data_IF_034220221561
#
_entry.id   IF_034220221561
#
_cell.length_a   1.000
_cell.length_b   1.000
_cell.length_c   1.000
_cell.angle_alpha   90.00
_cell.angle_beta   90.00
_cell.angle_gamma   90.00
#
_symmetry.space_group_name_H-M   'P 1'
#
loop_
_entity.id
_entity.type
_entity.pdbx_description
1 polymer ?
#
# COMPACT_ATOMS: atom_id res chain seq x y z
N UNK A 1 40.94 28.70 -3.71
CA UNK A 1 41.64 27.24 -3.21
C UNK A 1 40.96 26.89 -2.15
N UNK A 2 40.67 27.61 -1.44
CA UNK A 2 39.61 27.18 -0.16
C UNK A 2 37.82 27.54 -0.40
N UNK A 3 37.47 27.89 -1.11
CA UNK A 3 36.45 27.99 -1.37
C UNK A 3 35.33 26.25 -2.43
N UNK A 4 36.81 26.16 -3.31
CA UNK A 4 36.50 24.74 -4.60
C UNK A 4 37.12 23.88 -3.46
N UNK A 5 37.50 23.94 -2.53
CA UNK A 5 37.56 22.69 -1.21
C UNK A 5 36.39 22.54 -0.49
N UNK A 6 35.70 23.56 0.05
CA UNK A 6 34.67 23.51 1.11
C UNK A 6 33.52 23.06 -0.13
N UNK A 7 32.98 23.61 -1.63
CA UNK A 7 32.52 23.27 -2.94
C UNK A 7 32.72 21.62 -2.86
N UNK A 8 33.49 21.09 -2.47
CA UNK A 8 34.23 19.54 -2.82
C UNK A 8 34.23 18.88 -1.63
N UNK A 9 33.64 19.48 -0.49
CA UNK A 9 33.23 18.83 0.86
C UNK A 9 31.49 18.54 0.67
N UNK A 10 31.01 19.70 0.21
CA UNK A 10 29.41 19.73 0.52
C UNK A 10 29.09 18.64 -0.68
N UNK A 11 29.82 18.71 -1.86
CA UNK A 11 29.39 17.93 -2.81
C UNK A 11 30.07 16.70 -2.12
N UNK A 12 31.06 16.13 -1.50
CA UNK A 12 31.11 15.02 -0.73
C UNK A 12 30.10 14.16 -0.11
N UNK A 13 29.79 15.05 1.30
CA UNK A 13 28.62 14.86 1.76
C UNK A 13 27.18 14.94 1.37
N UNK A 14 27.06 15.00 0.25
CA UNK A 14 25.70 15.04 -0.44
C UNK A 14 25.99 13.90 -0.90
N UNK A 15 27.01 13.27 -1.54
CA UNK A 15 26.90 12.12 -1.97
C UNK A 15 27.30 11.22 -0.88
N UNK A 16 27.41 11.12 0.00
CA UNK A 16 27.80 10.11 1.57
C UNK A 16 26.56 9.88 2.32
N UNK A 17 25.79 10.80 2.15
CA UNK A 17 24.65 11.24 3.09
C UNK A 17 23.37 11.76 2.26
N UNK A 18 22.78 11.53 1.01
CA UNK A 18 21.76 11.54 0.57
C UNK A 18 21.13 10.49 1.06
N UNK A 19 19.66 11.27 1.62
CA UNK A 19 18.38 10.19 1.80
C UNK A 19 17.21 10.88 1.36
N UNK A 20 17.21 9.58 0.32
CA UNK A 20 15.98 9.35 -0.45
C UNK A 20 14.78 8.81 0.40
N UNK A 21 14.22 9.97 0.93
CA UNK A 21 13.14 9.83 1.56
C UNK A 21 11.54 9.75 0.96
N UNK A 22 12.06 9.40 -0.35
CA UNK A 22 10.76 9.59 -1.67
C UNK A 22 10.21 7.79 -2.02
N UNK A 23 10.75 7.03 -1.69
CA UNK A 23 10.94 5.13 -1.92
C UNK A 23 9.66 5.01 -0.91
N UNK A 24 8.71 4.74 -1.60
CA UNK A 24 8.17 3.53 -0.86
C UNK A 24 7.68 2.17 -0.75
N UNK A 25 9.14 1.59 0.12
CA UNK A 25 9.58 0.51 0.38
C UNK A 25 10.26 0.26 1.81
N UNK A 26 10.40 -0.88 2.50
CA UNK A 26 10.68 -1.42 3.51
C UNK A 26 12.33 -1.65 3.71
N UNK A 27 12.97 -1.14 4.87
CA UNK A 27 14.57 -1.53 4.92
C UNK A 27 14.47 -2.80 4.98
N UNK A 28 14.06 -2.92 5.83
CA UNK A 28 14.18 -5.02 6.03
C UNK A 28 13.63 -6.31 5.38
N UNK A 29 14.27 -7.09 5.37
CA UNK A 29 14.12 -8.15 4.43
C UNK A 29 12.90 -8.83 5.09
N UNK A 30 12.43 -9.91 4.45
CA UNK A 30 11.45 -11.25 5.11
C UNK A 30 12.79 -11.78 5.69
N UNK A 31 11.82 -12.35 6.78
CA UNK A 31 12.69 -13.45 7.84
C UNK A 31 13.68 -14.48 6.99
N UNK A 32 14.65 -15.04 7.64
CA UNK A 32 16.13 -15.66 7.44
C UNK A 32 15.48 -17.22 6.49
N UNK A 33 14.69 -17.76 7.20
CA UNK A 33 13.75 -18.88 7.33
C UNK A 33 13.01 -18.76 5.95
N UNK A 34 12.24 -17.79 5.65
CA UNK A 34 11.54 -17.35 4.72
C UNK A 34 12.55 -17.27 3.86
N UNK A 35 13.71 -16.24 3.08
CA UNK A 35 14.90 -16.59 2.51
C UNK A 35 15.21 -17.92 2.46
N UNK A 36 16.08 -18.23 3.46
CA UNK A 36 16.60 -19.91 2.74
C UNK A 36 15.45 -20.60 1.98
N UNK A 37 14.24 -20.46 2.53
CA UNK A 37 13.07 -21.44 1.89
C UNK A 37 12.99 -21.15 0.58
N UNK A 38 12.75 -19.63 -0.11
CA UNK A 38 13.12 -19.46 -1.56
C UNK A 38 14.03 -19.98 -2.15
N UNK A 39 15.25 -19.78 -1.25
CA UNK A 39 16.53 -20.50 -2.61
C UNK A 39 16.02 -22.39 -2.70
N UNK A 40 15.98 -22.65 -1.55
CA UNK A 40 15.39 -24.31 -1.99
C UNK A 40 14.42 -24.23 -2.66
N UNK A 41 13.33 -23.45 -3.15
CA UNK A 41 12.01 -24.06 -3.67
C UNK A 41 12.87 -23.18 -5.42
N UNK A 42 13.59 -22.52 -5.23
CA UNK A 42 14.32 -21.70 -7.09
C UNK A 42 15.23 -23.11 -7.07
N UNK A 43 15.19 -23.77 -6.43
CA UNK A 43 16.13 -25.31 -6.99
C UNK A 43 15.59 -26.60 -7.65
N UNK A 44 14.48 -26.50 -6.73
CA UNK A 44 13.13 -27.76 -7.17
C UNK A 44 12.84 -27.54 -8.77
N UNK A 45 12.83 -28.68 -9.64
CA UNK A 45 12.42 -28.36 -10.30
C UNK A 45 10.75 -28.41 -10.34
N UNK A 46 10.22 -29.03 -9.44
CA UNK A 46 8.41 -28.55 -9.26
C UNK A 46 8.27 -27.44 -9.46
N UNK A 47 8.80 -26.45 -9.30
CA UNK A 47 8.38 -25.07 -8.80
C UNK A 47 8.57 -24.53 -10.89
N UNK A 48 9.03 -25.14 -11.50
CA UNK A 48 9.06 -24.53 -13.19
C UNK A 48 8.22 -25.01 -13.73
N UNK A 49 6.65 -24.25 -13.34
CA UNK A 49 5.27 -25.03 -14.27
C UNK A 49 4.43 -24.05 -14.36
N UNK A 50 3.47 -23.74 -15.16
CA UNK A 50 2.35 -23.47 -14.83
C UNK A 50 1.14 -23.14 -14.07
N UNK A 51 1.27 -22.45 -12.91
CA UNK A 51 0.52 -22.61 -11.65
C UNK A 51 -1.27 -22.57 -11.89
N UNK A 52 -1.87 -22.52 -10.63
CA UNK A 52 -2.73 -22.27 -10.75
C UNK A 52 -3.60 -20.71 -10.87
N UNK A 53 -4.34 -19.83 -11.57
CA UNK A 53 -4.94 -19.22 -11.27
C UNK A 53 -4.84 -18.04 -10.29
N UNK A 54 -5.76 -18.97 -8.88
CA UNK A 54 -5.92 -18.96 -7.67
C UNK A 54 -4.96 -18.89 -6.93
N UNK A 55 -4.08 -19.71 -7.00
CA UNK A 55 -2.86 -20.10 -6.48
C UNK A 55 -3.41 -21.85 -5.80
N UNK A 56 -2.40 -21.88 -4.71
CA UNK A 56 -2.53 -23.25 -4.22
C UNK A 56 -3.54 -23.15 -3.61
N UNK A 57 -4.07 -24.59 -2.88
CA UNK A 57 -5.13 -24.56 -1.69
C UNK A 57 -4.75 -24.26 -0.82
N UNK A 58 -3.57 -24.70 -0.18
CA UNK A 58 -3.27 -24.51 1.34
C UNK A 58 -2.81 -23.06 1.82
N UNK A 59 -2.09 -22.04 0.66
CA UNK A 59 -2.07 -21.17 0.80
C UNK A 59 -3.82 -20.09 1.25
N UNK A 60 -4.23 -20.69 0.43
CA UNK A 60 -6.68 -19.96 0.50
C UNK A 60 -6.89 -20.33 1.50
N UNK A 61 -6.18 -21.39 2.61
CA UNK A 61 -6.59 -22.14 4.04
C UNK A 61 -6.53 -20.80 4.57
N UNK A 62 -4.83 -20.58 4.72
CA UNK A 62 -4.00 -19.81 6.03
C UNK A 62 -4.48 -17.89 5.54
N UNK A 63 -4.82 -17.54 4.16
CA UNK A 63 -5.04 -15.86 3.74
C UNK A 63 -6.98 -16.12 4.40
N UNK A 64 -8.00 -17.41 4.02
CA UNK A 64 -9.33 -17.25 4.69
C UNK A 64 -9.08 -16.90 6.02
N UNK A 65 -8.23 -17.86 6.73
CA UNK A 65 -8.36 -17.80 8.43
C UNK A 65 -7.50 -16.22 8.51
N UNK A 66 -6.92 -15.63 8.13
CA UNK A 66 -6.07 -14.46 8.38
C UNK A 66 -7.34 -13.35 8.37
N UNK A 67 -8.36 -13.52 6.77
CA UNK A 67 -9.17 -12.62 6.29
C UNK A 67 -10.14 -12.70 7.11
N UNK A 68 -11.02 -13.83 7.64
CA UNK A 68 -11.80 -14.11 8.80
C UNK A 68 -11.84 -13.61 10.25
N UNK A 69 -10.40 -13.53 10.69
CA UNK A 69 -10.01 -12.94 11.47
C UNK A 69 -10.45 -11.50 11.99
N UNK A 70 -9.92 -10.62 10.49
CA UNK A 70 -10.07 -9.44 10.32
C UNK A 70 -11.12 -8.95 10.03
N UNK A 71 -12.26 -9.91 8.77
CA UNK A 71 -13.34 -9.63 9.00
C UNK A 71 -14.52 -9.97 9.76
N UNK A 72 -15.25 -9.12 10.30
CA UNK A 72 -16.50 -9.73 10.83
C UNK A 72 -17.51 -10.51 10.05
N UNK A 73 -17.07 -11.44 8.97
CA UNK A 73 -17.96 -11.76 7.81
C UNK A 73 -17.85 -13.12 7.50
N UNK A 74 -18.37 -14.63 7.26
CA UNK A 74 -17.97 -15.69 7.38
C UNK A 74 -18.01 -16.40 5.99
N UNK A 75 -17.38 -15.00 4.86
CA UNK A 75 -18.06 -15.49 3.49
C UNK A 75 -16.46 -14.67 2.61
N UNK A 76 -15.26 -15.28 2.33
CA UNK A 76 -14.29 -14.13 1.49
C UNK A 76 -13.63 -15.26 0.78
N UNK A 77 -13.34 -14.66 -0.46
CA UNK A 77 -12.45 -15.33 -1.68
C UNK A 77 -11.43 -14.13 -1.99
N UNK A 78 -10.21 -15.15 -2.59
CA UNK A 78 -8.79 -14.77 -2.54
C UNK A 78 -8.60 -14.97 -3.66
N UNK A 79 -8.67 -14.07 -4.50
CA UNK A 79 -7.32 -13.96 -5.68
C UNK A 79 -6.23 -13.44 -5.69
N UNK A 80 -5.26 -14.44 -6.15
CA UNK A 80 -3.86 -13.44 -6.05
C UNK A 80 -4.09 -12.71 -7.50
N UNK A 81 -3.08 -11.03 -7.50
CA UNK A 81 -3.19 -10.57 -8.72
C UNK A 81 -1.63 -10.08 -8.91
N UNK A 82 -1.61 -9.08 -9.93
CA UNK A 82 -0.22 -8.35 -10.47
C UNK A 82 -0.52 -7.16 -10.98
N UNK A 83 -0.05 -5.81 -10.32
CA UNK A 83 0.12 -4.33 -10.90
C UNK A 83 -2.02 -3.92 -10.99
N UNK A 84 -2.04 -2.97 -10.15
CA UNK A 84 -2.93 -1.62 -10.54
C UNK A 84 -2.57 -0.87 -10.06
N UNK A 85 -2.82 0.54 -10.95
CA UNK A 85 -2.28 2.15 -10.80
C UNK A 85 -3.79 2.58 -10.59
N UNK A 86 -3.71 3.91 -10.01
CA UNK A 86 -4.99 4.91 -9.66
C UNK A 86 -4.47 5.90 -9.80
N UNK A 87 -5.20 7.06 -9.89
CA UNK A 87 -5.50 8.14 -9.86
C UNK A 87 -6.00 9.13 -8.40
N UNK A 88 -5.25 9.80 -7.83
CA UNK A 88 -5.83 9.74 -6.29
C UNK A 88 -6.06 11.35 -6.52
N UNK A 89 -7.41 11.79 -5.48
CA UNK A 89 -7.96 13.38 -5.24
C UNK A 89 -7.79 12.97 -3.72
N UNK A 90 -6.94 14.41 -3.01
CA UNK A 90 -7.14 14.63 -2.00
C UNK A 90 -8.46 15.08 -1.30
N UNK A 91 -8.62 14.01 -0.31
CA UNK A 91 -10.08 14.82 0.73
C UNK A 91 -10.04 14.35 1.99
N UNK A 92 -10.26 15.83 2.49
CA UNK A 92 -9.53 15.90 4.04
C UNK A 92 -10.68 14.78 4.95
N UNK A 93 -10.37 13.84 5.67
CA UNK A 93 -10.90 12.82 6.12
C UNK A 93 -12.29 13.35 7.04
N UNK A 94 -12.57 14.83 7.35
CA UNK A 94 -13.83 15.08 7.90
C UNK A 94 -14.44 15.57 7.43
N UNK A 95 -14.81 15.63 6.00
CA UNK A 95 -15.59 16.21 5.32
C UNK A 95 -15.52 14.59 4.25
N UNK A 96 -15.32 13.73 4.19
CA UNK A 96 -15.26 12.40 3.14
C UNK A 96 -16.40 12.06 2.85
N UNK A 97 -17.28 11.64 4.17
CA UNK A 97 -18.21 11.59 4.05
C UNK A 97 -19.36 12.42 2.52
N UNK A 98 -19.36 13.18 3.47
CA UNK A 98 -20.70 14.74 2.91
C UNK A 98 -20.57 14.78 1.15
N UNK A 99 -18.56 14.48 1.24
CA UNK A 99 -18.43 15.03 -0.23
C UNK A 99 -18.66 13.60 -1.20
N UNK A 100 -18.32 12.52 -0.78
CA UNK A 100 -18.25 10.80 -0.93
C UNK A 100 -20.33 11.09 -1.98
N UNK A 101 -20.93 11.38 -0.54
CA UNK A 101 -22.22 11.41 -0.67
C UNK A 101 -22.88 12.99 -2.03
N UNK A 102 -22.35 13.24 -2.15
CA UNK A 102 -22.32 14.71 -2.86
C UNK A 102 -22.31 14.54 -4.14
N UNK A 103 -20.41 13.80 -3.90
CA UNK A 103 -20.12 13.26 -6.01
C UNK A 103 -20.85 12.05 -6.23
N UNK A 104 -21.44 11.17 -5.49
CA UNK A 104 -22.21 9.76 -5.79
C UNK A 104 -23.75 10.75 -6.72
N UNK A 105 -24.20 11.49 -6.01
CA UNK A 105 -25.54 12.07 -6.65
C UNK A 105 -25.42 12.76 -7.22
N UNK A 106 -24.65 13.93 -7.61
CA UNK A 106 -24.22 14.67 -8.33
C UNK A 106 -23.39 14.22 -9.78
N UNK A 107 -22.69 13.74 -9.95
CA UNK A 107 -22.05 13.12 -10.89
C UNK A 107 -22.81 12.70 -11.79
N UNK A 108 -22.79 12.92 -13.55
CA UNK A 108 -23.54 12.09 -14.36
C UNK A 108 -22.23 11.79 -15.41
N UNK A 109 -22.15 10.46 -16.26
CA UNK A 109 -22.96 9.15 -15.50
C UNK A 109 -21.92 9.20 -14.18
N UNK A 110 -22.98 8.16 -13.17
CA UNK A 110 -22.72 7.54 -11.85
C UNK A 110 -21.19 7.00 -11.96
N UNK A 111 -20.37 7.23 -10.95
CA UNK A 111 -19.31 6.86 -10.88
C UNK A 111 -19.66 4.97 -10.37
N UNK A 112 -19.13 4.09 -11.47
CA UNK A 112 -19.30 2.56 -10.90
C UNK A 112 -18.31 2.25 -9.92
N UNK A 113 -17.50 2.87 -9.72
CA UNK A 113 -16.25 2.66 -8.56
C UNK A 113 -15.96 3.61 -7.60
N UNK A 114 -15.71 3.30 -6.38
CA UNK A 114 -14.95 4.53 -5.46
C UNK A 114 -13.43 3.67 -5.14
N UNK A 115 -12.54 3.76 -5.38
CA UNK A 115 -11.26 3.46 -4.71
C UNK A 115 -11.10 4.47 -3.43
N UNK A 116 -10.60 3.48 -2.04
CA UNK A 116 -10.35 3.91 -1.12
C UNK A 116 -8.68 3.44 -0.53
N UNK A 117 -7.95 3.87 0.07
CA UNK A 117 -6.68 3.49 0.27
C UNK A 117 -6.79 3.68 2.25
N UNK A 118 -6.75 2.51 2.75
CA UNK A 118 -6.37 2.63 4.44
C UNK A 118 -5.77 1.88 4.85
N UNK A 119 -4.36 1.36 5.97
CA UNK A 119 -4.49 3.05 5.59
C UNK A 119 -3.67 4.11 4.97
N UNK A 120 -3.95 5.04 4.74
CA UNK A 120 -3.67 6.02 3.82
C UNK A 120 -2.83 6.46 3.21
N UNK A 121 -2.12 6.27 2.01
CA UNK A 121 -0.88 7.18 1.57
C UNK A 121 -1.40 8.12 0.53
N UNK A 122 -1.15 9.53 0.56
CA UNK A 122 0.14 9.91 1.17
C UNK A 122 -0.62 10.59 2.53
N UNK A 123 -1.37 10.34 3.12
CA UNK A 123 -1.61 11.01 4.49
C UNK A 123 -1.05 10.15 5.68
N UNK A 124 -1.44 8.75 5.67
CA UNK A 124 -0.60 7.95 6.76
C UNK A 124 -2.22 7.67 7.59
N UNK A 125 -3.35 8.22 7.11
CA UNK A 125 -4.50 8.43 8.23
C UNK A 125 -5.28 6.70 8.15
N UNK A 126 -5.62 6.79 9.32
CA UNK A 126 -6.75 5.10 9.59
C UNK A 126 -7.92 6.12 9.19
N UNK A 127 -8.90 5.07 8.34
CA UNK A 127 -10.37 5.65 8.83
C UNK A 127 -10.73 4.69 9.65
N UNK A 128 -11.62 5.44 10.88
CA UNK A 128 -12.72 4.84 11.65
C UNK A 128 -13.67 3.95 11.07
N UNK A 129 -13.61 2.70 12.15
CA UNK A 129 -14.55 2.03 11.65
C UNK A 129 -15.88 2.26 11.38
N UNK A 130 -16.74 2.94 12.05
CA UNK A 130 -17.89 3.78 12.02
C UNK A 130 -18.01 4.43 10.64
N UNK A 131 -16.81 5.40 10.20
CA UNK A 131 -17.28 6.13 8.85
C UNK A 131 -17.00 5.42 7.92
N UNK A 132 -15.83 4.07 8.14
CA UNK A 132 -15.56 3.16 6.61
C UNK A 132 -16.99 2.36 6.47
N UNK A 133 -18.06 2.31 7.83
CA UNK A 133 -19.73 1.52 7.54
C UNK A 133 -20.22 2.89 6.83
N UNK A 134 -20.02 3.77 7.24
CA UNK A 134 -20.87 4.79 6.11
C UNK A 134 -20.30 5.12 4.97
N UNK A 135 -18.93 4.91 4.40
CA UNK A 135 -18.49 5.08 2.95
C UNK A 135 -19.47 4.01 2.48
N UNK A 136 -19.35 2.63 2.76
CA UNK A 136 -19.70 1.54 2.36
C UNK A 136 -20.80 1.50 2.08
N UNK A 137 -21.94 2.13 3.13
CA UNK A 137 -23.26 2.38 2.85
C UNK A 137 -23.86 2.94 1.59
N UNK A 138 -22.70 4.28 1.40
CA UNK A 138 -23.03 5.42 0.55
C UNK A 138 -22.64 4.69 -1.08
N UNK A 139 -21.94 4.13 -0.76
CA UNK A 139 -21.12 3.00 -2.32
C UNK A 139 -22.57 2.58 -2.49
N UNK A 140 -23.50 1.66 -1.81
CA UNK A 140 -23.84 0.81 -1.86
C UNK A 140 -25.07 1.13 -2.34
N UNK A 141 -26.00 2.38 -1.84
CA UNK A 141 -27.14 2.82 -2.00
C UNK A 141 -27.24 3.63 -3.38
N UNK A 142 -25.70 4.26 -4.26
CA UNK A 142 -25.44 4.84 -5.23
C UNK A 142 -24.95 3.19 -6.22
N UNK A 143 -24.88 2.35 -5.94
CA UNK A 143 -24.80 0.99 -6.71
C UNK A 143 -23.32 1.02 -7.22
N UNK A 144 -22.67 1.78 -6.34
CA UNK A 144 -20.85 1.87 -6.86
C UNK A 144 -20.04 0.72 -6.09
N UNK A 145 -19.26 0.33 -6.50
CA UNK A 145 -18.22 -0.91 -6.10
C UNK A 145 -17.35 0.01 -5.22
N UNK A 146 -16.92 -0.11 -3.82
CA UNK A 146 -15.85 0.23 -3.24
C UNK A 146 -14.53 -1.06 -3.32
N UNK A 147 -13.64 -0.51 -4.39
CA UNK A 147 -12.51 -1.10 -3.80
C UNK A 147 -11.41 -0.31 -2.39
N UNK A 148 -11.23 -1.24 -1.92
CA UNK A 148 -10.09 -0.72 -0.57
C UNK A 148 -8.46 -1.62 -0.60
N UNK A 149 -8.09 -0.44 -0.68
CA UNK A 149 -6.42 -0.98 -0.24
C UNK A 149 -6.11 -0.47 0.72
N UNK A 150 -5.56 -2.08 1.20
CA UNK A 150 -5.03 -2.03 2.63
C UNK A 150 -3.51 -2.74 2.47
N UNK A 151 -2.76 -2.59 1.24
CA UNK A 151 -1.45 -2.50 1.39
C UNK A 151 -0.60 -2.26 2.49
N UNK A 152 -0.87 -1.19 2.96
CA UNK A 152 -0.29 -1.03 4.82
C UNK A 152 -1.06 -1.41 5.76
N UNK A 153 -2.02 -2.48 5.92
CA UNK A 153 -3.00 -2.94 6.77
C UNK A 153 -2.33 -3.04 8.16
N UNK A 154 -0.88 -3.14 8.11
CA UNK A 154 0.18 -3.36 9.18
C UNK A 154 0.44 -2.08 9.83
N UNK A 155 0.32 -1.39 9.16
CA UNK A 155 1.33 -0.12 9.38
C UNK A 155 -0.22 0.97 10.39
N UNK A 156 0.29 0.81 11.84
CA UNK A 156 -0.99 1.40 12.18
C UNK A 156 -0.42 2.45 13.56
N UNK A 157 -1.17 3.77 14.05
CA UNK A 157 -0.72 4.38 15.09
C UNK A 157 -1.61 3.88 16.32
N UNK A 158 -1.03 4.34 17.26
CA UNK A 158 -2.21 3.56 18.67
C UNK A 158 -2.77 2.51 18.88
N UNK A 159 -2.04 1.22 18.46
CA UNK A 159 -2.91 0.50 18.33
C UNK A 159 -4.26 0.18 17.90
N UNK A 160 -4.34 1.20 16.67
CA UNK A 160 -5.69 1.39 15.97
C UNK A 160 -5.71 0.15 14.84
N UNK A 161 -6.49 -0.70 14.74
CA UNK A 161 -6.61 -1.98 13.81
C UNK A 161 -7.43 -1.12 12.29
N UNK A 162 -7.07 -0.83 11.39
CA UNK A 162 -7.70 -1.06 9.69
C UNK A 162 -8.65 -1.71 10.05
N UNK A 163 -10.31 -1.43 9.91
CA UNK A 163 -11.25 -2.47 9.57
C UNK A 163 -11.64 -2.35 8.34
N UNK A 164 -11.83 -3.76 8.00
CA UNK A 164 -12.25 -4.58 6.83
C UNK A 164 -13.64 -4.68 7.13
N UNK A 165 -14.31 -4.70 5.74
CA UNK A 165 -16.27 -4.93 5.45
C UNK A 165 -15.98 -6.04 4.33
N UNK A 166 -16.50 -7.19 4.76
CA UNK A 166 -16.75 -8.16 3.95
C UNK A 166 -18.62 -7.67 3.58
N UNK A 167 -18.76 -6.89 2.26
CA UNK A 167 -20.13 -6.69 1.89
C UNK A 167 -20.12 -7.34 0.33
N UNK A 168 -21.18 -7.46 -0.50
CA UNK A 168 -21.35 -8.08 -1.78
C UNK A 168 -20.82 -6.89 -2.97
N UNK A 169 -20.96 -5.85 -2.38
CA UNK A 169 -20.21 -4.38 -3.59
C UNK A 169 -18.47 -4.13 -3.06
N UNK A 170 -17.98 -4.70 -1.81
CA UNK A 170 -16.59 -4.14 -1.25
C UNK A 170 -15.67 -5.51 -1.76
N UNK A 171 -14.68 -4.93 -2.40
CA UNK A 171 -13.65 -5.66 -2.63
C UNK A 171 -12.25 -5.14 -2.12
N UNK A 172 -11.49 -6.09 -1.37
CA UNK A 172 -10.30 -5.40 -0.60
C UNK A 172 -9.18 -6.22 -1.44
N UNK A 173 -8.06 -4.96 -1.43
CA UNK A 173 -6.76 -5.64 -1.65
C UNK A 173 -5.77 -5.63 -0.77
N UNK A 174 -4.85 -6.57 -0.95
CA UNK A 174 -3.99 -7.05 0.04
C UNK A 174 -2.69 -6.74 0.04
N UNK A 175 -1.88 -6.63 0.17
CA UNK A 175 -0.21 -6.83 -0.41
C UNK A 175 0.39 -7.52 0.66
N UNK A 176 1.65 -7.91 0.00
CA UNK A 176 2.77 -8.82 0.74
C UNK A 176 3.84 -7.99 0.80
N UNK A 177 4.10 -6.65 -0.18
CA UNK A 177 5.17 -5.53 -0.70
C UNK A 177 5.87 -4.76 0.52
N UNK A 178 4.88 -5.14 1.78
CA UNK A 178 5.07 -4.10 3.00
C UNK A 178 5.57 -4.25 4.11
N UNK A 179 4.61 -4.92 4.90
CA UNK A 179 4.78 -5.40 5.94
C UNK A 179 5.49 -6.98 5.89
N UNK A 180 5.71 -7.53 4.76
CA UNK A 180 6.87 -8.53 4.96
C UNK A 180 8.24 -8.28 4.28
N UNK A 181 8.59 -7.33 3.36
CA UNK A 181 9.43 -6.94 2.82
C UNK A 181 9.32 -7.74 1.61
N UNK A 182 8.20 -8.10 1.27
CA UNK A 182 8.39 -8.88 0.03
C UNK A 182 8.08 -7.96 -1.40
N UNK A 183 8.79 -7.24 -1.78
CA UNK A 183 8.22 -5.61 -2.79
C UNK A 183 8.68 -6.88 -4.17
N UNK A 184 10.07 -7.44 -4.28
CA UNK A 184 10.25 -8.09 -5.07
C UNK A 184 9.08 -9.51 -5.31
N UNK A 185 8.83 -10.09 -4.51
CA UNK A 185 7.95 -10.88 -5.16
C UNK A 185 6.96 -11.23 -5.71
N UNK A 186 6.47 -9.74 -5.99
CA UNK A 186 5.24 -9.26 -7.16
C UNK A 186 3.63 -9.91 -6.34
N UNK A 187 3.95 -10.54 -4.97
CA UNK A 187 2.24 -10.92 -5.02
C UNK A 187 1.43 -9.76 -4.36
N UNK A 188 0.05 -10.32 -4.38
CA UNK A 188 -1.11 -9.36 -4.33
C UNK A 188 -1.91 -10.52 -4.04
N UNK A 189 -3.44 -10.26 -2.90
CA UNK A 189 -4.41 -10.82 -3.14
C UNK A 189 -5.85 -10.12 -3.40
N UNK A 190 -6.52 -10.62 -3.72
CA UNK A 190 -8.12 -9.46 -3.33
C UNK A 190 -9.30 -10.76 -3.06
N UNK A 191 -9.70 -9.91 -1.34
CA UNK A 191 -10.66 -10.50 -0.80
C UNK A 191 -11.88 -9.68 -1.13
N UNK A 192 -12.80 -10.60 -1.34
CA UNK A 192 -14.39 -10.36 -1.25
C UNK A 192 -14.97 -11.17 -1.15
N UNK A 193 -16.64 -10.83 -1.07
CA UNK A 193 -17.76 -11.42 -0.59
C UNK A 193 -17.84 -12.41 -1.63
N UNK A 194 -18.28 -14.13 -1.16
CA UNK A 194 -18.49 -15.14 -1.54
C UNK A 194 -20.60 -14.58 -2.39
N UNK A 195 -20.79 -13.53 -1.75
CA UNK A 195 -22.17 -13.03 -2.58
C UNK A 195 -22.26 -12.35 -3.82
N UNK A 196 -20.95 -12.07 -3.79
CA UNK A 196 -20.69 -11.40 -5.17
C UNK A 196 -20.74 -12.27 -6.45
N UNK A 197 -21.38 -12.91 -6.61
CA UNK A 197 -22.18 -13.79 -7.82
C UNK A 197 -21.07 -12.91 -9.20
N UNK A 198 -20.51 -14.21 -10.03
CA UNK A 198 -20.09 -14.07 -11.39
C UNK A 198 -18.78 -12.96 -11.31
N UNK A 199 -18.17 -12.30 -9.90
CA UNK A 199 -17.14 -11.44 -10.12
C UNK A 199 -16.02 -12.17 -9.79
N UNK A 200 -15.78 -13.34 -9.50
CA UNK A 200 -14.92 -14.44 -9.48
C UNK A 200 -14.38 -14.42 -10.66
N UNK A 201 -15.16 -15.03 -12.15
CA UNK A 201 -15.16 -15.22 -13.71
C UNK A 201 -14.75 -13.98 -13.92
N UNK A 202 -15.24 -12.62 -13.68
CA UNK A 202 -14.49 -11.64 -14.22
C UNK A 202 -13.50 -11.14 -14.40
N UNK A 203 -12.78 -11.26 -12.70
CA UNK A 203 -11.62 -11.02 -11.89
C UNK A 203 -10.42 -12.24 -12.59
N UNK A 204 -10.88 -13.29 -13.31
CA UNK A 204 -9.81 -14.52 -13.53
C UNK A 204 -10.07 -14.35 -15.13
N UNK A 205 -11.06 -13.70 -15.46
CA UNK A 205 -10.89 -13.12 -17.07
C UNK A 205 -9.21 -11.78 -17.46
N UNK A 206 -9.78 -11.23 -16.44
CA UNK A 206 -8.40 -9.61 -16.36
C UNK A 206 -7.34 -10.88 -16.49
N UNK A 207 -7.31 -11.47 -14.81
CA UNK A 207 -5.96 -12.05 -14.50
C UNK A 207 -5.31 -13.03 -15.69
N UNK A 208 -5.99 -13.35 -16.45
CA UNK A 208 -5.72 -14.53 -18.06
C UNK A 208 -5.11 -13.61 -18.65
N UNK A 209 -5.24 -12.53 -18.83
CA UNK A 209 -5.63 -11.48 -19.93
C UNK A 209 -4.12 -10.42 -19.59
N UNK A 210 -3.43 -10.58 -18.31
CA UNK A 210 -2.80 -9.79 -17.72
C UNK A 210 -1.84 -10.39 -17.31
N UNK A 211 -1.72 -11.23 -16.08
CA UNK A 211 -0.42 -11.50 -15.82
C UNK A 211 -0.71 -13.71 -16.03
N UNK A 212 -1.97 -13.48 -16.44
CA UNK A 212 -2.23 -15.27 -16.38
C UNK A 212 -1.73 -15.88 -14.84
N UNK A 213 -0.82 -15.83 -14.00
CA UNK A 213 -1.33 -16.34 -12.42
C UNK A 213 0.49 -15.56 -12.32
N UNK A 214 0.42 -15.56 -10.50
CA UNK A 214 1.28 -15.54 -9.80
C UNK A 214 2.44 -15.72 -10.00
N UNK A 215 3.80 -15.64 -9.86
CA UNK A 215 4.59 -17.07 -9.97
C UNK A 215 4.67 -17.67 -8.46
N UNK A 216 4.42 -18.75 -8.80
CA UNK A 216 4.55 -20.11 -8.02
C UNK A 216 5.56 -20.01 -6.95
N UNK A 217 6.98 -19.74 -6.85
CA UNK A 217 8.00 -19.25 -6.22
C UNK A 217 7.61 -18.14 -4.75
N UNK A 218 6.88 -17.49 -5.55
CA UNK A 218 6.16 -16.14 -4.46
C UNK A 218 5.16 -16.86 -3.96
N UNK A 219 4.16 -17.30 -4.82
CA UNK A 219 3.22 -18.12 -3.89
C UNK A 219 3.40 -19.24 -2.82
N UNK A 220 4.24 -19.50 -3.10
CA UNK A 220 4.92 -20.80 -1.92
C UNK A 220 5.04 -20.11 -1.00
N UNK A 221 6.36 -19.31 -1.17
CA UNK A 221 7.08 -18.37 -0.48
C UNK A 221 5.94 -17.55 0.86
N UNK A 222 5.08 -16.97 0.20
CA UNK A 222 3.68 -16.63 1.33
C UNK A 222 3.24 -17.63 2.33
N UNK A 223 2.95 -18.65 1.55
CA UNK A 223 2.14 -20.08 2.09
C UNK A 223 3.42 -20.48 2.87
N UNK A 224 4.54 -20.38 3.28
CA UNK A 224 5.60 -20.57 4.30
C UNK A 224 6.08 -19.78 5.34
N UNK A 225 5.63 -18.38 4.53
CA UNK A 225 5.98 -17.53 5.85
C UNK A 225 4.97 -17.25 7.12
N UNK A 226 4.26 -18.02 6.94
CA UNK A 226 2.93 -17.58 8.00
C UNK A 226 2.08 -16.65 8.23
N UNK A 227 1.61 -15.74 9.07
CA UNK A 227 0.62 -14.88 9.00
C UNK A 227 1.90 -14.40 10.34
N UNK A 228 3.33 -15.03 11.12
CA UNK A 228 3.44 -14.41 12.29
C UNK A 228 4.65 -14.08 11.85
N UNK A 229 5.39 -13.61 10.84
CA UNK A 229 6.36 -13.13 10.33
C UNK A 229 6.10 -11.46 9.95
N UNK A 230 4.98 -11.18 10.61
CA UNK A 230 4.90 -9.55 10.11
C UNK A 230 5.75 -8.70 10.70
N UNK A 231 6.61 -8.41 10.01
CA UNK A 231 7.63 -6.83 10.31
C UNK A 231 6.31 -5.52 10.28
N UNK A 232 4.92 -5.26 10.91
CA UNK A 232 4.42 -4.31 10.92
C UNK A 232 5.33 -3.44 11.82
N UNK A 233 4.88 -1.88 11.76
CA UNK A 233 5.14 -0.69 12.42
C UNK A 233 4.14 -0.15 13.54
N UNK A 234 4.21 0.74 14.64
CA UNK A 234 3.74 1.99 14.92
C UNK A 234 3.83 2.99 13.41
N UNK A 235 2.50 3.10 12.74
CA UNK A 235 2.46 4.36 11.77
C UNK A 235 2.35 4.26 10.45
N UNK A 236 1.64 5.01 9.66
CA UNK A 236 2.12 4.71 8.33
C UNK A 236 3.37 4.73 8.13
N UNK A 237 4.20 4.25 7.15
CA UNK A 237 5.69 4.61 6.26
C UNK A 237 5.24 5.89 5.94
N UNK A 238 4.57 6.66 5.07
CA UNK A 238 4.14 7.97 4.24
C UNK A 238 3.37 9.17 5.43
N UNK A 239 4.08 9.73 6.60
CA UNK A 239 3.38 11.17 6.90
C UNK A 239 3.60 12.03 5.81
N UNK A 240 2.81 12.47 5.22
CA UNK A 240 1.87 14.17 4.60
C UNK A 240 2.10 15.07 5.43
N UNK A 241 3.21 15.87 5.01
CA UNK A 241 3.20 17.08 6.45
C UNK A 241 2.85 18.48 4.98
N UNK A 242 2.08 19.29 5.73
CA UNK A 242 1.27 20.33 5.09
C UNK A 242 2.57 21.52 5.08
N UNK A 243 2.84 22.14 3.96
CA UNK A 243 3.77 22.98 4.21
C UNK A 243 3.05 24.48 4.71
N UNK A 244 4.79 25.22 5.55
CA UNK A 244 3.82 26.62 5.94
C UNK A 244 3.19 27.41 4.92
N UNK A 245 2.15 27.83 5.42
CA UNK A 245 0.89 29.23 4.23
C UNK A 245 2.27 29.82 3.03
N UNK A 246 3.06 30.22 3.55
CA UNK A 246 4.37 31.21 2.67
C UNK A 246 4.87 30.30 1.51
N UNK A 247 5.22 28.73 2.04
CA UNK A 247 5.22 27.94 0.72
C UNK A 247 4.49 27.43 -0.16
N UNK A 248 3.88 27.82 -1.26
CA UNK A 248 3.13 26.94 -1.89
C UNK A 248 3.42 25.57 -2.90
N UNK A 249 4.67 25.91 -3.42
CA UNK A 249 4.76 24.99 -4.15
C UNK A 249 5.84 23.58 -3.67
N UNK A 250 5.67 22.81 -3.31
CA UNK A 250 6.19 21.91 -2.75
C UNK A 250 7.65 20.77 -3.52
N UNK A 251 7.38 21.07 -4.92
CA UNK A 251 8.70 21.09 -5.95
C UNK A 251 9.73 22.28 -5.75
N UNK A 252 9.50 23.16 -5.30
CA UNK A 252 10.68 24.27 -4.88
C UNK A 252 10.70 23.79 -3.45
N UNK A 253 10.17 23.82 -2.50
CA UNK A 253 10.80 22.98 -1.18
C UNK A 253 11.65 22.04 -1.25
N UNK A 254 11.20 20.90 -1.92
CA UNK A 254 11.99 19.53 -2.75
C UNK A 254 13.58 19.83 -2.97
N UNK A 255 12.85 21.27 -4.10
CA UNK A 255 14.43 21.27 -4.93
C UNK A 255 15.93 21.80 -3.60
N UNK A 256 14.67 22.69 -2.89
CA UNK A 256 15.72 23.40 -1.41
C UNK A 256 15.92 22.34 -1.15
N UNK A 257 15.58 21.56 -0.24
CA UNK A 257 15.95 20.43 0.80
C UNK A 257 17.39 19.82 0.14
N UNK A 258 17.08 19.22 -1.38
CA UNK A 258 17.73 18.15 -2.09
C UNK A 258 19.55 19.29 -1.56
N UNK A 259 19.25 20.79 -2.38
CA UNK A 259 20.27 21.66 -2.92
C UNK A 259 21.07 21.91 -1.58
N UNK A 260 20.20 22.23 -0.09
CA UNK A 260 20.50 22.46 0.98
C UNK A 260 21.18 21.74 1.95
N UNK A 261 20.21 20.08 1.91
CA UNK A 261 20.50 19.52 2.92
C UNK A 261 20.78 18.00 2.94
N UNK A 262 20.70 17.81 1.18
CA UNK A 262 20.30 16.36 0.91
C UNK A 262 19.18 15.21 0.91
N UNK A 263 18.47 16.10 1.16
CA UNK A 263 17.18 15.21 1.70
C UNK A 263 16.10 15.24 0.54
N UNK A 264 15.70 14.10 -0.21
CA UNK A 264 14.90 13.98 -0.73
C UNK A 264 13.60 13.54 -0.62
N UNK A 265 12.50 14.51 -0.87
CA UNK A 265 11.35 14.05 -0.61
C UNK A 265 10.11 13.90 -1.69
N UNK A 266 9.17 13.49 -1.85
CA UNK A 266 8.18 13.55 -2.56
C UNK A 266 7.28 14.97 -2.61
N UNK A 267 6.87 15.61 -3.96
CA UNK A 267 5.88 17.03 -3.55
C UNK A 267 4.64 16.37 -3.51
N UNK A 268 4.04 17.07 -2.45
CA UNK A 268 2.30 16.16 -2.88
C UNK A 268 1.57 16.31 -3.72
N UNK A 269 1.95 17.70 -4.67
CA UNK A 269 1.15 17.61 -6.07
C UNK A 269 1.25 16.25 -6.76
N UNK A 270 2.16 15.25 -6.71
CA UNK A 270 2.65 14.42 -7.07
C UNK A 270 1.42 13.30 -6.59
N UNK A 271 0.94 12.90 -5.57
CA UNK A 271 0.06 12.26 -4.69
C UNK A 271 -1.12 12.90 -4.64
N UNK A 272 -1.36 14.55 -5.76
CA UNK A 272 -2.41 14.72 -5.54
C UNK A 272 -3.06 15.68 -3.87
N UNK A 273 -2.00 16.38 -3.32
CA UNK A 273 -2.12 16.68 -2.18
C UNK A 273 -1.22 17.72 -2.34
N UNK A 274 -1.76 19.12 -2.95
CA UNK A 274 -0.89 20.13 -3.10
C UNK A 274 -0.47 21.32 -1.77
N UNK A 275 0.50 21.65 -1.94
CA UNK A 275 0.57 22.29 -0.59
C UNK A 275 1.56 21.50 0.94
N UNK A 276 1.25 20.22 0.27
CA UNK A 276 2.44 19.28 0.93
C UNK A 276 3.21 18.46 0.61
N UNK A 277 4.26 17.78 1.34
CA UNK A 277 5.31 16.71 0.75
C UNK A 277 4.73 15.39 1.88
N UNK A 278 5.51 14.49 1.06
CA UNK A 278 5.01 13.30 1.95
C UNK A 278 6.84 12.96 2.17
N UNK A 279 6.71 12.96 3.06
CA UNK A 279 8.00 11.71 3.86
C UNK A 279 8.00 10.58 3.98
N UNK A 280 8.77 10.14 3.16
CA UNK A 280 8.67 8.45 3.35
C UNK A 280 9.92 7.92 4.16
N UNK A 281 10.07 7.10 5.59
CA UNK A 281 10.93 6.52 6.43
C UNK A 281 10.86 5.20 6.37
N UNK A 282 10.45 4.14 5.51
CA UNK A 282 9.68 2.64 5.37
C UNK A 282 11.50 2.41 5.29
N UNK A 283 12.23 3.45 4.20
CA UNK A 283 12.83 2.55 3.74
C UNK A 283 14.82 2.85 4.41
N UNK A 284 14.37 3.76 5.51
CA UNK A 284 15.42 4.18 6.21
C UNK A 284 15.27 3.42 7.74
N UNK A 285 16.90 3.15 8.72
CA UNK A 285 17.12 2.59 9.44
C UNK A 285 16.67 3.84 10.50
N UNK A 286 16.48 3.39 11.66
CA UNK A 286 16.59 4.90 12.95
C UNK A 286 17.55 5.63 13.27
N UNK A 287 18.87 5.39 12.64
CA UNK A 287 19.91 6.52 12.66
C UNK A 287 20.00 7.67 11.50
N UNK A 288 19.50 6.65 10.43
CA UNK A 288 19.66 7.62 9.29
C UNK A 288 18.26 8.51 9.64
N UNK A 289 17.01 8.23 10.12
CA UNK A 289 15.98 9.50 10.47
C UNK A 289 16.39 9.94 11.31
N UNK A 290 17.02 9.66 12.67
CA UNK A 290 17.70 10.91 13.40
C UNK A 290 19.00 12.37 12.60
N UNK A 291 19.43 11.75 11.44
CA UNK A 291 20.00 12.38 10.60
C UNK A 291 19.41 13.66 9.93
N UNK A 292 17.83 13.19 9.62
CA UNK A 292 16.98 13.58 8.65
C UNK A 292 16.38 14.61 9.63
N UNK A 293 16.23 14.48 10.99
CA UNK A 293 15.47 15.60 11.71
C UNK A 293 16.43 16.91 11.85
N UNK A 294 17.00 16.80 11.72
CA UNK A 294 18.38 17.90 12.64
C UNK A 294 18.81 18.92 11.11
#
# INVERSE_FOLDING_TARGET
MFISVIGKCINFLIFTCFLPMTLGAVYWNPPVDVLEKVKELACELSTSYYGTHEGPQNWWRALTEKVLWTFYASCVRIISCTNLQSWLHPVQIIRLRDWLEKILSETKPMPKLVSLVNPGNPSGTIIPELLFKQISDICRKAGSWLVVDNACEYFTYDGLKPSCIGRKHVINLFSFSKAYGMIGCRVRYIAYSTEAEGLRTQLLKVQDNIAIFASIISQKVEALSSLESVMGGEGAIYPGVKLPNKYKDGAEVVRWLVHRHAVMLLPGSDSGAPGCVRITYGALREAECEIAVV
#
